data_IF_248468813827
#
_entry.id   IF_248468813827
#
_cell.length_a   1.000
_cell.length_b   1.000
_cell.length_c   1.000
_cell.angle_alpha   90.00
_cell.angle_beta   90.00
_cell.angle_gamma   90.00
#
_symmetry.space_group_name_H-M   'P 1'
#
loop_
_entity.id
_entity.type
_entity.pdbx_description
1 polymer ?
#
# COMPACT_ATOMS: atom_id res chain seq x y z
N UNK A 1 16.08 18.58 -0.58
CA UNK A 1 15.88 18.58 -1.96
C UNK A 1 16.91 18.45 -2.60
N UNK A 2 16.69 17.35 -3.08
CA UNK A 2 17.78 16.60 -4.11
C UNK A 2 17.43 17.23 -5.85
N UNK A 3 18.38 17.78 -6.24
CA UNK A 3 18.06 18.21 -8.08
C UNK A 3 16.88 18.98 -8.01
N UNK A 4 16.55 19.68 -7.32
CA UNK A 4 15.38 20.84 -7.47
C UNK A 4 15.39 21.90 -8.65
N UNK A 5 17.03 21.74 -9.49
CA UNK A 5 16.71 22.93 -10.74
C UNK A 5 15.52 22.49 -11.87
N UNK A 6 14.69 22.05 -12.06
CA UNK A 6 13.68 21.72 -12.54
C UNK A 6 12.23 21.22 -12.19
N UNK A 7 12.41 22.15 -10.80
CA UNK A 7 10.87 22.50 -10.18
C UNK A 7 10.66 23.46 -11.27
N UNK A 8 9.41 23.30 -11.72
CA UNK A 8 8.71 24.50 -12.64
C UNK A 8 7.06 24.46 -12.37
N UNK A 9 6.19 25.83 -12.18
CA UNK A 9 5.02 26.17 -11.97
C UNK A 9 4.34 25.50 -13.14
N UNK A 10 3.14 25.04 -13.07
CA UNK A 10 2.53 24.40 -14.17
C UNK A 10 2.03 25.52 -15.06
N UNK A 11 3.23 26.52 -15.84
CA UNK A 11 2.95 27.61 -16.26
C UNK A 11 2.62 27.45 -18.03
N UNK A 12 2.24 28.61 -18.50
CA UNK A 12 2.15 28.79 -20.20
C UNK A 12 3.34 28.14 -20.94
N UNK A 13 4.78 28.09 -20.69
CA UNK A 13 6.24 27.90 -20.76
C UNK A 13 5.96 26.42 -20.72
N UNK A 14 5.92 25.82 -22.46
CA UNK A 14 6.23 24.31 -23.11
C UNK A 14 7.87 23.88 -22.78
N UNK A 15 7.91 23.25 -21.34
CA UNK A 15 8.79 22.39 -21.40
C UNK A 15 8.92 21.14 -21.77
N UNK A 16 9.56 20.84 -22.17
CA UNK A 16 9.09 18.99 -22.21
C UNK A 16 10.37 18.41 -21.47
N UNK A 17 10.75 18.64 -19.69
CA UNK A 17 11.66 17.65 -19.37
C UNK A 17 11.51 16.46 -18.92
N UNK A 18 11.63 15.13 -19.46
CA UNK A 18 11.71 14.16 -19.15
C UNK A 18 13.24 13.20 -18.69
N UNK A 19 13.23 12.56 -17.39
CA UNK A 19 14.38 11.22 -17.87
C UNK A 19 13.84 10.14 -18.62
N UNK A 20 15.27 9.63 -19.56
CA UNK A 20 14.86 8.64 -20.16
C UNK A 20 14.29 7.00 -19.73
N UNK A 21 13.16 6.62 -20.29
CA UNK A 21 12.37 5.48 -19.60
C UNK A 21 11.19 5.82 -18.91
N UNK A 22 11.53 6.98 -18.67
CA UNK A 22 10.04 7.36 -17.63
C UNK A 22 9.28 8.97 -18.32
N UNK A 23 9.35 8.75 -19.51
CA UNK A 23 8.58 9.69 -20.46
C UNK A 23 6.72 9.40 -20.26
N UNK A 24 6.17 10.42 -20.51
CA UNK A 24 4.98 10.20 -20.04
C UNK A 24 4.13 10.38 -21.60
N UNK A 25 3.12 9.70 -21.97
CA UNK A 25 2.41 9.85 -23.15
C UNK A 25 1.99 10.91 -23.69
N UNK A 26 1.69 11.81 -22.63
CA UNK A 26 1.41 12.99 -23.38
C UNK A 26 2.81 14.03 -23.87
N UNK A 27 3.77 13.69 -22.92
CA UNK A 27 5.04 14.97 -23.37
C UNK A 27 5.19 14.16 -24.47
N UNK A 28 5.75 13.01 -24.89
CA UNK A 28 5.92 12.29 -25.83
C UNK A 28 5.12 12.95 -27.21
N UNK A 29 4.05 13.59 -27.13
CA UNK A 29 2.93 13.90 -28.13
C UNK A 29 3.46 15.04 -28.50
N UNK A 30 4.69 15.60 -27.80
CA UNK A 30 4.78 17.40 -27.51
C UNK A 30 4.10 18.87 -26.79
N UNK A 31 3.01 17.72 -25.72
CA UNK A 31 2.65 18.74 -24.55
C UNK A 31 3.45 18.73 -23.69
N UNK A 32 3.03 19.89 -23.01
CA UNK A 32 4.00 19.74 -21.66
C UNK A 32 3.54 19.15 -20.76
N UNK A 33 4.69 19.11 -19.86
CA UNK A 33 4.81 18.46 -18.49
C UNK A 33 3.71 19.24 -17.45
N UNK A 34 3.03 18.19 -16.33
CA UNK A 34 1.80 18.88 -15.90
C UNK A 34 2.16 17.68 -14.36
N UNK A 35 1.51 18.24 -13.16
CA UNK A 35 1.24 17.58 -12.39
C UNK A 35 0.79 15.67 -12.79
N UNK A 36 -0.30 16.18 -13.74
CA UNK A 36 -0.57 14.29 -14.16
C UNK A 36 0.23 13.72 -14.77
N UNK A 37 1.50 14.58 -15.28
CA UNK A 37 3.00 13.69 -16.41
C UNK A 37 3.61 13.03 -14.63
N UNK A 38 3.67 14.16 -13.65
CA UNK A 38 4.98 13.31 -12.35
C UNK A 38 4.08 11.99 -11.81
N UNK A 39 2.58 12.15 -11.51
CA UNK A 39 1.87 10.89 -11.06
C UNK A 39 2.03 10.00 -12.13
N UNK A 40 2.32 10.01 -13.52
CA UNK A 40 2.34 8.63 -14.54
C UNK A 40 3.94 8.26 -14.15
N UNK A 41 5.03 9.10 -13.81
CA UNK A 41 6.57 8.85 -13.82
C UNK A 41 6.80 8.69 -12.29
N UNK A 42 6.03 8.30 -11.43
CA UNK A 42 5.71 8.25 -9.74
C UNK A 42 5.39 6.92 -9.70
N UNK A 43 4.43 6.45 -10.80
CA UNK A 43 3.62 5.27 -10.94
C UNK A 43 4.69 4.21 -11.54
N UNK A 44 5.26 4.57 -12.70
CA UNK A 44 6.15 4.02 -12.86
C UNK A 44 7.43 3.12 -12.12
N UNK A 45 7.94 4.79 -11.51
CA UNK A 45 9.19 4.42 -10.48
C UNK A 45 8.60 3.41 -9.44
N UNK A 46 7.39 3.34 -9.29
CA UNK A 46 6.36 2.76 -7.81
C UNK A 46 6.89 1.29 -8.11
N UNK A 47 6.27 1.04 -9.41
CA UNK A 47 6.03 -0.44 -10.24
C UNK A 47 7.72 -1.43 -10.27
N UNK A 48 8.23 -0.42 -10.72
CA UNK A 48 9.64 -0.86 -11.22
C UNK A 48 10.72 -0.84 -9.63
N UNK A 49 10.44 -0.10 -8.87
CA UNK A 49 10.56 -0.60 -7.56
C UNK A 49 10.47 -1.72 -7.25
N UNK A 50 8.56 -2.01 -6.90
CA UNK A 50 8.18 -3.09 -6.09
C UNK A 50 8.71 -4.38 -6.84
N UNK A 51 8.71 -4.94 -8.45
CA UNK A 51 8.61 -5.51 -9.26
C UNK A 51 10.29 -5.77 -9.92
N UNK A 52 11.24 -5.02 -9.86
CA UNK A 52 12.18 -5.16 -10.37
C UNK A 52 11.79 -5.47 -12.50
N UNK A 53 10.80 -4.70 -12.26
CA UNK A 53 10.45 -4.82 -14.45
C UNK A 53 10.18 -3.61 -14.53
N UNK A 54 10.18 -2.90 -16.07
CA UNK A 54 9.84 -1.38 -15.95
C UNK A 54 8.29 -2.11 -16.69
N UNK A 55 7.36 -1.74 -16.58
CA UNK A 55 5.98 -1.64 -16.88
C UNK A 55 5.73 -1.94 -18.29
N UNK A 56 6.38 -1.26 -19.56
CA UNK A 56 6.14 -0.90 -20.56
C UNK A 56 7.49 -1.50 -21.00
N UNK A 57 8.25 -2.53 -20.90
CA UNK A 57 9.91 -3.20 -21.83
C UNK A 57 9.69 -4.63 -21.30
N UNK A 58 8.30 -5.03 -22.05
CA UNK A 58 7.81 -6.42 -22.44
C UNK A 58 8.62 -7.66 -23.61
N UNK A 59 8.06 -8.45 -24.09
CA UNK A 59 8.27 -9.25 -25.05
C UNK A 59 8.48 -8.25 -26.32
N UNK A 60 7.11 -7.65 -26.90
CA UNK A 60 6.52 -6.65 -28.01
C UNK A 60 7.57 -5.81 -28.34
N UNK A 61 8.48 -5.10 -27.14
CA UNK A 61 9.87 -4.40 -27.11
C UNK A 61 10.90 -5.11 -27.32
N UNK A 62 11.11 -6.39 -27.45
CA UNK A 62 12.52 -6.81 -27.99
C UNK A 62 11.91 -7.21 -28.92
N UNK A 63 10.80 -7.76 -29.80
CA UNK A 63 10.78 -8.54 -30.59
C UNK A 63 10.53 -7.10 -31.97
N UNK A 64 10.41 -6.06 -31.45
CA UNK A 64 10.35 -4.66 -32.39
C UNK A 64 11.92 -4.07 -33.01
N UNK A 65 13.03 -4.85 -31.77
CA UNK A 65 14.26 -4.36 -32.17
C UNK A 65 15.06 -3.19 -31.44
N UNK A 66 15.72 -3.06 -30.44
CA UNK A 66 16.59 -2.09 -30.30
C UNK A 66 17.32 -0.90 -30.66
N UNK A 67 17.18 -1.02 -32.05
CA UNK A 67 17.63 -0.31 -33.32
C UNK A 67 17.50 1.09 -33.09
N UNK A 68 17.02 1.51 -32.72
CA UNK A 68 17.77 3.25 -31.94
C UNK A 68 16.79 3.64 -31.28
N UNK A 69 17.37 5.12 -30.21
CA UNK A 69 16.82 5.79 -29.23
C UNK A 69 15.59 6.54 -29.53
N UNK A 70 15.26 6.16 -30.70
CA UNK A 70 14.12 7.34 -31.47
C UNK A 70 13.11 6.29 -31.51
N UNK A 71 13.08 5.38 -32.21
CA UNK A 71 12.01 4.16 -32.27
C UNK A 71 11.58 3.69 -31.20
N UNK A 72 12.51 3.48 -30.33
CA UNK A 72 12.35 2.53 -29.26
C UNK A 72 11.26 3.56 -27.80
N UNK A 73 11.26 4.94 -28.10
CA UNK A 73 10.49 5.97 -27.02
C UNK A 73 8.84 6.23 -27.76
N UNK A 74 8.84 5.64 -28.92
CA UNK A 74 7.60 5.75 -29.60
C UNK A 74 6.76 4.75 -29.47
N UNK A 75 7.04 3.27 -30.17
CA UNK A 75 6.86 2.18 -29.55
C UNK A 75 6.48 1.35 -28.32
N UNK A 76 7.49 1.93 -27.21
CA UNK A 76 6.95 1.32 -25.89
C UNK A 76 5.82 2.09 -25.66
N UNK A 77 5.34 3.52 -25.77
CA UNK A 77 3.67 3.74 -25.54
C UNK A 77 2.94 3.73 -26.76
N UNK A 78 3.20 2.77 -27.61
CA UNK A 78 1.90 2.10 -28.36
C UNK A 78 1.80 0.91 -27.60
N UNK A 79 2.83 0.12 -27.32
CA UNK A 79 2.77 -1.16 -26.71
C UNK A 79 1.47 -1.22 -25.43
N UNK A 80 1.06 -2.40 -25.06
CA UNK A 80 0.21 -2.59 -23.49
C UNK A 80 1.39 -2.64 -22.27
N UNK A 81 0.96 -2.42 -21.18
CA UNK A 81 1.87 -2.51 -20.27
C UNK A 81 1.83 -4.08 -20.23
N UNK A 82 3.18 -4.35 -19.33
CA UNK A 82 3.67 -5.86 -19.28
C UNK A 82 2.74 -6.67 -18.71
N UNK A 83 1.72 -6.17 -17.75
CA UNK A 83 0.76 -6.57 -17.01
C UNK A 83 -1.23 -6.32 -17.72
N UNK A 84 -0.75 -6.26 -18.77
CA UNK A 84 -2.36 -5.47 -19.38
C UNK A 84 -3.53 -6.55 -18.94
N UNK A 85 -4.37 -6.83 -18.81
CA UNK A 85 -5.14 -7.78 -18.84
C UNK A 85 -6.15 -8.00 -19.74
N UNK A 86 -6.29 -7.63 -21.05
CA UNK A 86 -6.99 -7.56 -22.23
C UNK A 86 -5.85 -7.80 -23.27
N UNK A 87 -4.70 -7.40 -23.15
CA UNK A 87 -3.73 -7.21 -24.58
C UNK A 87 -2.66 -7.99 -23.85
N UNK A 88 -2.06 -9.34 -24.18
CA UNK A 88 -0.84 -9.59 -23.37
C UNK A 88 0.16 -9.83 -24.58
N UNK A 89 0.31 -9.13 -25.30
CA UNK A 89 1.51 -8.86 -26.73
C UNK A 89 2.68 -8.73 -26.09
N UNK A 90 2.62 -7.51 -25.33
CA UNK A 90 3.89 -7.21 -24.16
C UNK A 90 3.94 -7.72 -22.84
N UNK A 91 3.54 -8.78 -23.05
CA UNK A 91 4.17 -9.55 -21.80
C UNK A 91 5.29 -9.57 -21.37
N UNK A 92 5.92 -9.43 -19.97
CA UNK A 92 7.04 -9.40 -19.27
C UNK A 92 7.46 -11.04 -18.69
N UNK A 93 8.57 -11.79 -19.09
CA UNK A 93 8.94 -12.79 -18.11
C UNK A 93 9.99 -12.37 -17.12
N UNK A 94 10.47 -10.75 -17.41
CA UNK A 94 11.33 -10.35 -16.22
C UNK A 94 11.19 -10.18 -14.94
N UNK A 95 12.16 -9.74 -13.70
CA UNK A 95 11.22 -8.98 -12.67
C UNK A 95 10.60 -10.10 -11.83
N UNK A 96 9.95 -9.57 -10.94
CA UNK A 96 9.50 -10.39 -9.83
C UNK A 96 7.83 -10.02 -10.19
N UNK A 97 7.20 -11.70 -10.45
CA UNK A 97 6.14 -11.40 -10.92
C UNK A 97 5.05 -10.65 -10.18
N UNK A 98 4.30 -9.57 -10.54
CA UNK A 98 3.45 -9.20 -9.85
C UNK A 98 2.34 -9.72 -8.77
N UNK A 99 1.92 -10.77 -8.93
CA UNK A 99 1.08 -11.59 -7.87
C UNK A 99 1.59 -11.84 -6.62
N UNK A 100 2.76 -11.93 -6.85
CA UNK A 100 4.40 -12.02 -5.52
C UNK A 100 4.54 -10.59 -4.86
N UNK A 101 4.24 -9.79 -5.43
CA UNK A 101 4.84 -8.22 -5.01
C UNK A 101 3.87 -7.39 -4.78
N UNK A 102 2.80 -7.52 -5.76
CA UNK A 102 1.55 -6.54 -5.67
C UNK A 102 0.33 -6.74 -5.58
N UNK A 103 -0.51 -6.10 -3.80
CA UNK A 103 -1.55 -6.34 -4.10
C UNK A 103 -2.70 -6.21 -4.61
N UNK A 104 -3.77 -7.09 -5.13
CA UNK A 104 -4.89 -6.80 -6.01
C UNK A 104 -5.65 -5.13 -5.44
N UNK A 105 -5.00 -4.57 -4.44
CA UNK A 105 -5.85 -3.13 -4.82
C UNK A 105 -4.60 -2.13 -5.58
N UNK A 106 -3.50 -2.39 -4.97
CA UNK A 106 -2.59 -1.70 -6.11
C UNK A 106 -2.35 -2.28 -7.25
N UNK A 107 -2.93 -3.38 -7.69
CA UNK A 107 -2.68 -3.90 -8.91
C UNK A 107 -4.29 -3.03 -9.77
N UNK A 108 -5.35 -2.72 -9.17
CA UNK A 108 -6.05 -2.12 -9.71
C UNK A 108 -5.69 -0.64 -9.83
N UNK A 109 -5.02 0.34 -9.06
CA UNK A 109 -4.35 1.41 -8.85
C UNK A 109 -3.40 1.57 -10.29
N UNK A 110 -2.34 0.68 -10.30
CA UNK A 110 -1.21 0.72 -11.59
C UNK A 110 -2.56 0.18 -12.99
N UNK A 111 -3.33 -0.82 -12.87
CA UNK A 111 -4.32 -0.87 -14.31
C UNK A 111 -4.80 0.23 -14.24
N UNK A 112 -5.36 0.87 -13.40
CA UNK A 112 -5.66 2.08 -13.84
C UNK A 112 -5.04 3.37 -14.60
N UNK A 113 -4.07 3.36 -14.02
CA UNK A 113 -2.52 4.37 -14.18
C UNK A 113 -2.13 3.73 -15.81
N UNK A 114 -1.87 2.78 -15.84
CA UNK A 114 -1.17 2.19 -17.36
C UNK A 114 -2.30 1.71 -18.50
N UNK A 115 -3.59 1.26 -17.96
CA UNK A 115 -4.78 1.19 -19.09
C UNK A 115 -5.88 2.67 -19.16
N UNK A 116 -6.23 3.14 -18.29
CA UNK A 116 -7.02 4.13 -18.28
C UNK A 116 -6.16 5.39 -18.75
N UNK A 117 -5.40 5.90 -17.84
CA UNK A 117 -4.23 7.22 -17.49
C UNK A 117 -3.48 7.18 -18.36
N UNK A 118 -3.24 6.18 -19.47
CA UNK A 118 -2.11 6.27 -20.51
C UNK A 118 -3.25 7.52 -21.54
N UNK A 119 -4.15 6.80 -21.96
CA UNK A 119 -4.69 7.65 -22.70
C UNK A 119 -5.82 8.93 -22.48
N UNK A 120 -5.62 8.89 -21.23
CA UNK A 120 -6.61 10.22 -20.28
C UNK A 120 -5.97 10.48 -19.49
N UNK A 121 -5.21 11.34 -19.47
CA UNK A 121 -4.34 11.60 -18.10
C UNK A 121 -4.78 12.48 -16.64
N UNK A 122 -6.29 12.77 -17.14
CA UNK A 122 -7.14 13.09 -16.16
C UNK A 122 -8.32 11.74 -15.30
N UNK A 123 -7.91 10.35 -15.59
CA UNK A 123 -8.04 9.24 -15.28
C UNK A 123 -7.06 8.43 -14.13
N UNK A 124 -5.84 9.37 -14.27
CA UNK A 124 -4.99 9.05 -13.67
C UNK A 124 -5.42 9.05 -11.76
N UNK A 125 -4.87 8.15 -10.99
CA UNK A 125 -5.14 7.80 -9.65
C UNK A 125 -4.24 9.18 -8.99
N UNK A 126 -5.03 10.40 -7.57
CA UNK A 126 -4.20 10.93 -7.50
C UNK A 126 -3.18 10.66 -6.37
N UNK A 127 -1.93 11.84 -6.16
CA UNK A 127 -1.24 11.28 -5.24
C UNK A 127 -1.75 10.72 -3.35
N UNK A 128 -2.43 11.36 -3.00
CA UNK A 128 -3.32 10.76 -1.82
C UNK A 128 -3.57 9.86 -2.04
N UNK A 129 -4.56 9.23 -2.93
CA UNK A 129 -4.76 7.74 -3.06
C UNK A 129 -3.51 6.55 -3.39
N UNK A 130 -2.27 6.94 -3.95
CA UNK A 130 -0.94 6.06 -3.61
C UNK A 130 -0.90 6.32 -2.79
N UNK A 131 -0.54 7.06 -2.10
CA UNK A 131 -0.15 6.95 -0.34
C UNK A 131 -0.77 6.29 0.26
N UNK A 132 -2.30 6.40 0.03
CA UNK A 132 -3.13 5.65 0.86
C UNK A 132 -2.98 3.85 0.52
N UNK A 133 -2.90 3.53 -0.76
CA UNK A 133 -2.65 2.38 -1.04
C UNK A 133 -1.55 2.13 -1.35
N UNK A 134 -0.60 2.45 -0.83
CA UNK A 134 1.49 1.74 -0.88
C UNK A 134 1.04 2.13 0.77
N UNK A 135 0.70 2.56 1.69
CA UNK A 135 0.45 2.53 3.29
C UNK A 135 -0.40 1.50 3.80
N UNK A 136 -1.08 0.63 3.02
CA UNK A 136 -1.98 -0.57 3.14
C UNK A 136 -1.22 -1.90 2.76
N UNK A 137 -0.38 -1.76 1.78
CA UNK A 137 0.43 -3.03 1.15
C UNK A 137 1.51 -2.86 2.03
N UNK A 138 2.43 -1.52 2.56
CA UNK A 138 3.52 -1.68 3.86
C UNK A 138 3.00 -2.09 4.90
N UNK A 139 1.61 -1.69 5.84
CA UNK A 139 1.19 -2.14 6.39
C UNK A 139 0.96 -3.75 6.51
N UNK A 140 0.30 -4.45 5.79
CA UNK A 140 0.03 -5.88 5.08
C UNK A 140 1.27 -7.09 5.16
N UNK A 141 2.45 -6.11 5.16
CA UNK A 141 3.91 -6.59 4.64
C UNK A 141 4.51 -7.73 5.88
N UNK A 142 5.03 -8.52 5.86
CA UNK A 142 5.64 -9.29 6.92
C UNK A 142 7.17 -10.02 6.36
N UNK A 143 8.31 -9.94 6.97
CA UNK A 143 9.72 -10.20 6.56
C UNK A 143 9.65 -12.13 7.00
N UNK A 144 10.26 -12.65 5.79
CA UNK A 144 10.30 -14.10 6.26
C UNK A 144 11.75 -14.09 6.90
N UNK A 145 11.45 -14.82 8.07
CA UNK A 145 13.07 -14.98 8.62
C UNK A 145 14.01 -16.34 8.46
N UNK A 146 13.79 -16.97 7.43
CA UNK A 146 13.89 -17.72 6.43
C UNK A 146 15.12 -17.68 5.55
N UNK A 147 14.55 -16.56 4.91
CA UNK A 147 15.32 -16.01 3.31
C UNK A 147 15.64 -14.77 3.58
N UNK A 148 14.95 -14.01 4.41
CA UNK A 148 15.02 -12.31 4.44
C UNK A 148 14.29 -11.55 3.11
N UNK A 149 13.42 -12.37 3.03
CA UNK A 149 12.53 -12.05 1.63
C UNK A 149 10.73 -11.43 2.53
N UNK A 150 10.80 -10.08 2.04
CA UNK A 150 9.34 -9.61 2.48
C UNK A 150 8.25 -10.41 1.52
N UNK A 151 7.29 -10.25 2.54
CA UNK A 151 6.15 -10.42 1.28
C UNK A 151 4.62 -10.75 2.13
N UNK A 152 3.43 -10.35 1.50
CA UNK A 152 2.08 -9.92 1.76
C UNK A 152 1.75 -11.04 2.36
N UNK A 153 1.60 -10.52 3.88
CA UNK A 153 0.61 -11.68 4.84
C UNK A 153 -0.67 -12.43 4.40
N UNK A 154 -1.56 -11.82 3.31
CA UNK A 154 -2.72 -12.02 3.23
C UNK A 154 -3.02 -12.85 2.13
N UNK A 155 -1.54 -13.18 1.30
CA UNK A 155 -1.90 -13.66 -0.17
C UNK A 155 -1.23 -14.94 0.25
N UNK A 156 -0.16 -15.36 1.26
CA UNK A 156 0.40 -16.58 1.39
C UNK A 156 -0.13 -17.54 2.17
N UNK A 157 -0.21 -18.74 2.57
CA UNK A 157 -0.25 -19.22 3.61
C UNK A 157 1.77 -19.66 4.43
N UNK A 158 2.33 -19.60 3.24
CA UNK A 158 3.73 -19.83 3.94
C UNK A 158 4.32 -19.08 3.12
N UNK A 159 5.77 -18.49 3.25
CA UNK A 159 6.82 -17.60 2.39
C UNK A 159 7.01 -18.31 1.34
N UNK A 160 6.35 -17.17 0.14
CA UNK A 160 6.47 -18.11 -1.07
C UNK A 160 7.77 -18.38 -1.79
N UNK A 161 8.77 -17.38 -1.15
CA UNK A 161 9.86 -17.83 -1.83
C UNK A 161 10.65 -18.94 -1.34
N UNK A 162 10.95 -19.21 0.05
CA UNK A 162 11.21 -20.42 0.92
C UNK A 162 11.11 -21.60 1.51
N UNK A 163 9.39 -21.52 1.76
CA UNK A 163 8.33 -22.44 2.07
C UNK A 163 7.91 -22.04 3.61
N UNK A 164 8.98 -21.89 4.23
CA UNK A 164 8.66 -21.41 5.89
C UNK A 164 7.74 -21.01 6.22
N UNK A 165 6.88 -21.18 7.34
CA UNK A 165 6.13 -20.72 8.34
C UNK A 165 6.25 -19.49 8.33
N UNK A 166 4.69 -18.81 8.06
CA UNK A 166 4.77 -17.13 9.14
C UNK A 166 5.44 -17.13 10.33
N UNK A 167 6.16 -15.96 11.05
CA UNK A 167 6.17 -15.67 12.00
C UNK A 167 5.43 -15.71 12.98
N UNK A 168 4.80 -15.44 14.52
CA UNK A 168 3.91 -15.15 15.17
C UNK A 168 3.66 -13.43 14.96
N UNK A 169 2.82 -13.28 15.17
CA UNK A 169 2.31 -11.49 14.56
C UNK A 169 0.97 -11.37 15.02
N UNK A 170 0.99 -10.18 15.58
CA UNK A 170 -0.03 -9.06 15.62
C UNK A 170 -1.02 -8.81 14.14
N UNK A 171 -1.88 -9.76 13.99
CA UNK A 171 -2.59 -8.70 13.31
C UNK A 171 -4.30 -8.16 13.51
N UNK A 172 -4.05 -6.69 12.50
CA UNK A 172 -5.22 -5.28 12.86
C UNK A 172 -5.75 -5.19 11.95
N UNK A 173 -7.40 -5.84 11.77
CA UNK A 173 -8.31 -5.65 11.01
C UNK A 173 -9.08 -4.50 11.22
N UNK A 174 -9.43 -3.90 10.47
CA UNK A 174 -10.49 -2.67 10.70
C UNK A 174 -11.36 -2.53 9.46
N UNK A 175 -12.78 -2.59 9.75
CA UNK A 175 -13.60 -2.32 9.06
C UNK A 175 -14.79 -1.05 9.50
N UNK A 176 -15.48 -0.82 7.96
CA UNK A 176 -16.34 -0.19 8.30
C UNK A 176 -17.85 -0.40 9.33
N UNK A 177 -18.39 0.01 9.73
CA UNK A 177 -19.15 -0.10 10.90
C UNK A 177 -20.50 0.40 10.82
N UNK A 178 -21.71 -0.22 10.75
CA UNK A 178 -23.07 0.51 10.18
C UNK A 178 -23.73 -0.21 11.24
N UNK A 179 -24.83 -0.07 11.70
CA UNK A 179 -26.27 -0.95 12.36
C UNK A 179 -25.87 -1.90 13.07
N UNK A 180 -24.70 -1.71 13.72
CA UNK A 180 -24.08 -2.93 14.51
C UNK A 180 -23.66 -4.24 14.34
N UNK A 181 -23.09 -3.89 12.41
CA UNK A 181 -22.30 -4.74 11.96
C UNK A 181 -20.83 -3.89 11.80
N UNK A 182 -20.08 -5.22 10.89
CA UNK A 182 -19.29 -5.09 10.37
C UNK A 182 -19.37 -5.04 8.90
N UNK A 183 -19.05 -4.07 7.99
CA UNK A 183 -19.10 -3.94 6.48
C UNK A 183 -17.49 -4.56 6.15
N UNK A 184 -17.45 -4.15 4.82
CA UNK A 184 -16.09 -3.94 3.83
C UNK A 184 -14.57 -3.67 4.90
N UNK A 185 -13.87 -4.54 5.15
CA UNK A 185 -12.87 -4.55 5.67
C UNK A 185 -12.02 -3.00 4.55
N UNK A 186 -11.26 -2.22 5.44
CA UNK A 186 -10.91 -0.96 5.53
C UNK A 186 -9.42 -0.37 5.18
N UNK A 187 -8.52 -1.82 6.44
CA UNK A 187 -7.50 -1.70 6.83
C UNK A 187 -6.80 -3.12 7.08
N UNK A 188 -5.97 -3.41 6.95
CA UNK A 188 -4.73 -4.61 7.73
C UNK A 188 -3.61 -3.97 8.24
N UNK A 189 -3.10 -4.30 8.92
CA UNK A 189 -2.17 -3.85 9.68
C UNK A 189 -1.16 -5.05 10.27
N UNK A 190 0.00 -5.63 10.13
CA UNK A 190 0.44 -6.78 10.58
C UNK A 190 1.91 -6.93 11.24
N UNK A 191 2.41 -7.05 12.14
CA UNK A 191 3.35 -6.80 12.87
C UNK A 191 4.12 -8.20 12.82
N UNK A 192 4.86 -8.58 12.94
CA UNK A 192 5.77 -9.70 13.85
C UNK A 192 6.12 -9.32 15.07
N UNK A 193 6.29 -10.22 16.27
CA UNK A 193 5.97 -10.51 17.43
C UNK A 193 7.27 -11.43 17.67
N UNK A 194 8.26 -10.64 18.18
CA UNK A 194 9.52 -11.75 18.93
C UNK A 194 10.02 -11.10 20.39
N UNK A 195 10.45 -12.04 21.03
CA UNK A 195 10.74 -11.66 22.55
C UNK A 195 11.09 -10.53 22.77
N UNK A 196 11.94 -9.68 21.78
CA UNK A 196 12.69 -8.50 21.80
C UNK A 196 11.21 -7.35 21.99
N UNK A 197 10.01 -7.60 21.47
CA UNK A 197 9.42 -6.87 20.79
C UNK A 197 8.48 -6.09 22.34
N UNK A 198 8.79 -5.09 22.71
CA UNK A 198 8.15 -4.78 24.46
C UNK A 198 6.75 -4.16 23.92
N UNK A 199 6.52 -3.12 22.84
CA UNK A 199 5.42 -2.59 22.47
C UNK A 199 5.05 -2.46 20.84
N UNK A 200 4.14 -2.24 20.45
CA UNK A 200 3.95 -2.33 18.82
C UNK A 200 2.61 -0.95 19.02
N UNK A 201 2.81 0.19 18.34
CA UNK A 201 2.28 0.97 17.67
C UNK A 201 1.33 1.11 17.04
N UNK A 202 0.12 1.36 17.14
CA UNK A 202 -1.17 1.26 15.92
C UNK A 202 -1.63 2.74 15.63
N UNK A 203 -0.95 2.97 13.83
CA UNK A 203 -1.45 4.12 13.79
C UNK A 203 -2.61 4.57 13.63
N UNK A 204 -3.19 6.37 13.79
CA UNK A 204 -4.68 6.65 14.17
C UNK A 204 -5.58 6.46 12.45
N UNK A 205 -4.79 5.48 11.38
CA UNK A 205 -5.46 5.77 10.14
C UNK A 205 -6.40 4.09 10.12
N UNK A 206 -5.80 3.19 11.05
CA UNK A 206 -6.60 1.71 11.29
C UNK A 206 -7.88 2.23 12.08
N UNK A 207 -8.26 3.20 13.16
CA UNK A 207 -9.21 3.38 13.99
C UNK A 207 -10.53 4.49 13.11
N UNK A 208 -9.53 5.57 12.26
CA UNK A 208 -10.16 6.58 12.03
C UNK A 208 -10.24 7.02 10.03
N UNK A 209 -10.31 7.87 9.34
CA UNK A 209 -10.42 8.05 8.07
C UNK A 209 -9.21 8.55 7.92
N UNK A 210 -8.61 7.88 6.46
CA UNK A 210 -6.64 8.18 6.15
C UNK A 210 -6.65 9.55 5.90
N UNK A 211 -5.37 10.23 6.84
CA UNK A 211 -5.43 11.48 6.34
C UNK A 211 -3.85 11.84 6.07
N UNK A 212 -3.15 12.06 4.91
CA UNK A 212 -2.06 12.03 5.04
C UNK A 212 -0.90 12.88 5.88
N UNK A 213 -1.60 13.95 6.39
CA UNK A 213 -0.82 14.91 7.12
C UNK A 213 -0.33 14.29 8.73
N UNK A 214 -1.53 13.08 9.01
CA UNK A 214 -1.39 12.06 10.58
C UNK A 214 -0.85 10.75 9.87
N UNK A 215 -0.08 10.43 9.23
CA UNK A 215 0.64 9.03 8.69
C UNK A 215 1.18 8.67 10.23
N UNK A 216 1.86 9.63 10.48
CA UNK A 216 2.72 9.26 12.06
C UNK A 216 2.06 9.48 13.20
N UNK A 217 0.87 9.85 13.13
CA UNK A 217 0.09 9.87 14.07
C UNK A 217 -0.62 8.27 14.80
N UNK A 218 0.47 8.24 16.21
CA UNK A 218 -0.15 6.78 17.08
C UNK A 218 -1.57 7.19 17.80
N UNK A 219 -2.57 5.88 17.59
CA UNK A 219 -3.62 5.99 18.27
C UNK A 219 -3.60 4.97 19.33
N UNK A 220 -2.93 3.85 19.75
CA UNK A 220 -2.85 3.07 20.02
C UNK A 220 -1.46 2.45 20.23
N UNK A 221 -1.08 2.29 21.75
CA UNK A 221 0.36 1.58 21.80
C UNK A 221 -0.28 0.30 22.32
N UNK A 222 -0.09 -0.67 22.13
CA UNK A 222 0.16 -2.16 22.66
C UNK A 222 1.21 -2.68 23.78
N UNK A 223 1.62 -2.74 24.80
CA UNK A 223 2.59 -3.21 25.25
C UNK A 223 2.68 -4.62 25.75
N UNK A 224 3.59 -5.33 25.73
CA UNK A 224 3.60 -6.58 25.66
C UNK A 224 4.60 -6.58 27.34
N UNK A 225 3.26 -7.39 28.41
CA UNK A 225 4.37 -7.07 29.78
C UNK A 225 5.08 -8.39 30.48
N UNK A 226 4.07 -9.20 29.81
CA UNK A 226 4.54 -10.77 29.61
C UNK A 226 4.06 -11.93 28.65
N UNK A 227 4.05 -12.87 28.55
CA UNK A 227 3.72 -13.83 27.62
C UNK A 227 2.12 -14.03 27.48
N UNK A 228 1.68 -13.76 29.05
CA UNK A 228 0.11 -14.12 29.10
C UNK A 228 -0.39 -12.51 29.47
N UNK A 229 0.39 -11.16 29.62
CA UNK A 229 -0.64 -10.05 29.55
C UNK A 229 -0.19 -8.81 28.83
N UNK A 230 -1.00 -8.21 28.60
CA UNK A 230 -0.55 -7.01 27.52
C UNK A 230 -1.20 -5.70 28.02
N UNK A 231 -0.97 -4.43 27.69
CA UNK A 231 -1.82 -3.16 27.83
C UNK A 231 -2.17 -2.56 27.03
N UNK A 232 -3.06 -2.04 26.38
CA UNK A 232 -3.50 -1.08 25.92
C UNK A 232 -3.62 0.42 26.50
N UNK A 233 -2.69 1.28 26.03
CA UNK A 233 -2.83 2.64 26.00
C UNK A 233 -3.26 3.52 25.00
N UNK A 234 -4.11 4.56 25.15
CA UNK A 234 -4.55 5.29 24.18
C UNK A 234 -4.07 7.10 24.08
N UNK A 235 -3.40 7.38 23.11
CA UNK A 235 -2.84 8.30 23.11
C UNK A 235 -3.48 9.76 22.75
N UNK A 236 -5.08 9.96 22.38
CA UNK A 236 -6.46 10.43 22.22
C UNK A 236 -7.23 10.49 23.23
N UNK A 237 -7.39 11.35 24.48
CA UNK A 237 -8.69 11.54 25.30
C UNK A 237 -10.05 11.76 24.85
N UNK A 238 -9.89 11.98 23.42
CA UNK A 238 -11.13 13.28 23.41
C UNK A 238 -12.35 12.29 22.21
N UNK A 239 -11.32 10.69 22.02
CA UNK A 239 -12.56 9.93 21.27
C UNK A 239 -13.31 9.19 21.39
N UNK A 240 -14.60 8.39 21.55
CA UNK A 240 -15.56 7.81 22.07
C UNK A 240 -14.82 6.10 21.45
N UNK A 241 -14.19 5.57 22.29
CA UNK A 241 -13.80 4.15 21.94
C UNK A 241 -14.01 3.20 22.70
N UNK A 242 -14.71 2.25 22.56
CA UNK A 242 -15.37 1.19 22.97
C UNK A 242 -14.84 -0.09 22.93
N UNK A 243 -14.25 -1.00 23.71
CA UNK A 243 -13.99 -1.92 23.84
C UNK A 243 -15.15 -3.28 23.90
N UNK A 244 -15.49 -4.16 22.80
CA UNK A 244 -16.36 -4.93 22.46
C UNK A 244 -15.89 -6.45 23.38
N UNK A 245 -16.73 -6.48 24.64
CA UNK A 245 -16.67 -8.03 24.80
C UNK A 245 -17.60 -8.79 24.81
N UNK A 246 -17.68 -10.29 24.87
CA UNK A 246 -18.47 -10.85 24.54
C UNK A 246 -19.86 -10.72 25.94
N UNK A 247 -20.30 -10.07 26.76
CA UNK A 247 -20.85 -9.70 27.92
C UNK A 247 -21.66 -8.21 27.54
N UNK A 248 -20.17 -7.15 27.24
CA UNK A 248 -20.76 -5.65 27.60
C UNK A 248 -20.08 -4.91 26.64
N UNK A 249 -20.16 -3.93 26.16
CA UNK A 249 -19.60 -2.50 25.48
C UNK A 249 -19.30 -1.60 26.70
N UNK A 250 -17.69 -1.61 27.31
CA UNK A 250 -17.13 -0.86 27.84
C UNK A 250 -16.58 0.46 27.32
N UNK A 251 -16.80 1.36 27.45
CA UNK A 251 -16.15 3.33 27.50
C UNK A 251 -14.61 2.72 28.18
N UNK A 252 -13.77 2.83 27.00
CA UNK A 252 -12.65 2.96 27.31
C UNK A 252 -12.02 4.14 27.51
N UNK A 253 -11.72 4.66 28.56
CA UNK A 253 -11.11 6.25 28.99
C UNK A 253 -9.95 6.07 29.59
N UNK A 254 -9.35 4.84 30.04
CA UNK A 254 -7.75 4.93 30.48
C UNK A 254 -7.35 3.73 30.18
N UNK A 255 -6.14 3.17 29.89
CA UNK A 255 -5.71 1.85 29.32
C UNK A 255 -6.50 0.64 29.84
N UNK A 256 -6.38 -0.45 29.04
CA UNK A 256 -7.02 -1.98 29.02
C UNK A 256 -5.91 -2.59 29.38
N UNK A 257 -6.00 -3.37 30.99
CA UNK A 257 -4.67 -4.33 30.90
C UNK A 257 -5.83 -5.94 30.76
N UNK A 258 -5.00 -6.50 29.79
CA UNK A 258 -5.74 -8.14 29.28
C UNK A 258 -4.55 -9.46 29.35
N UNK A 259 -5.00 -10.45 29.80
CA UNK A 259 -4.85 -11.46 30.15
C UNK A 259 -4.71 -12.00 29.25
N UNK A 260 -4.79 -11.75 28.16
CA UNK A 260 -4.44 -12.67 26.58
C UNK A 260 -5.04 -11.78 25.23
N UNK A 261 -4.40 -12.04 24.50
CA UNK A 261 -4.45 -11.67 23.15
C UNK A 261 -4.86 -12.65 22.12
N UNK A 262 -4.50 -13.78 22.64
CA UNK A 262 -5.21 -14.99 21.67
C UNK A 262 -6.44 -15.24 21.33
N UNK A 263 -7.56 -14.86 21.91
CA UNK A 263 -8.47 -14.94 21.58
C UNK A 263 -9.33 -13.70 21.05
N UNK A 264 -8.63 -12.45 20.53
CA UNK A 264 -8.83 -11.46 19.76
C UNK A 264 -9.40 -10.43 20.65
N UNK A 265 -9.55 -9.12 20.57
CA UNK A 265 -10.05 -8.41 21.12
C UNK A 265 -11.11 -7.17 19.98
N UNK A 266 -12.16 -6.42 20.55
CA UNK A 266 -12.79 -6.17 19.29
C UNK A 266 -13.06 -4.49 19.78
N UNK A 267 -12.24 -3.46 19.09
CA UNK A 267 -12.90 -1.94 19.50
C UNK A 267 -13.80 -1.69 18.68
N UNK A 268 -14.63 -0.46 19.05
CA UNK A 268 -15.33 -0.02 18.11
C UNK A 268 -15.03 2.11 18.55
N UNK A 269 -14.78 2.41 17.40
CA UNK A 269 -14.55 3.93 17.81
C UNK A 269 -15.76 4.53 17.21
N UNK A 270 -16.51 5.42 17.38
CA UNK A 270 -17.40 6.45 16.92
C UNK A 270 -16.89 7.94 16.45
N UNK A 271 -15.47 8.07 15.69
CA UNK A 271 -15.06 8.96 15.15
C UNK A 271 -16.03 9.37 13.72
N UNK A 272 -15.47 10.28 13.26
CA UNK A 272 -16.05 10.61 11.53
C UNK A 272 -16.75 9.24 11.26
N UNK A 273 -15.78 8.44 11.11
CA UNK A 273 -17.05 7.27 10.41
C UNK A 273 -16.64 6.26 11.62
N UNK A 274 -17.74 5.73 11.88
CA UNK A 274 -17.68 4.59 13.08
C UNK A 274 -16.82 3.53 11.98
N UNK A 275 -16.18 2.35 12.68
CA UNK A 275 -15.34 1.78 13.00
C UNK A 275 -14.95 0.78 13.76
N UNK A 276 -14.91 -0.20 13.05
CA UNK A 276 -14.57 -1.70 14.04
C UNK A 276 -13.57 -2.46 13.64
N UNK A 277 -12.78 -2.21 14.81
CA UNK A 277 -11.21 -3.05 14.60
C UNK A 277 -10.85 -4.25 15.58
N UNK A 278 -10.55 -5.20 14.71
CA UNK A 278 -10.30 -6.41 15.50
C UNK A 278 -8.66 -6.72 15.58
N UNK A 279 -7.95 -7.31 16.64
CA UNK A 279 -6.99 -7.08 16.91
C UNK A 279 -6.98 -8.34 17.50
N UNK A 280 -5.70 -9.86 16.95
CA UNK A 280 -5.12 -10.69 16.98
C UNK A 280 -4.02 -11.36 17.25
N UNK A 281 -3.35 -12.40 17.67
CA UNK A 281 -2.55 -12.92 17.57
C UNK A 281 -2.39 -14.52 17.04
N UNK A 282 -1.43 -14.49 15.89
CA UNK A 282 -1.58 -15.67 15.46
C UNK A 282 -0.03 -16.29 15.18
N UNK A 283 -0.19 -17.55 15.40
CA UNK A 283 1.23 -18.38 15.38
C UNK A 283 1.86 -18.95 14.31
#
# INVERSE_FOLDING_TARGET
>A
LIDADNIEYESANKTTIFTPNFEVPEVVRGESNSTYSDIYAFGILSYLAITIAHPFKGIGLEEAGWDSEETNKKEQWELPWIEDSNDDSNRSNNGLKGPLTITQDLYKLFRKLFENGKEDKYKRPTLPTWIEFLEKAASSTILCHGCGMSYYEELFPNCPYCKKAKPTRLIVESYYYKNEQKQQKRWKFVKEINEDIKSIELPSYIFKTFNILETDDIFLEIKFINKSRVELSFNKNDEEVYFESQTAMRSLKKGLSLNKLENGISIITKSDIATFVEIKIEK
#
